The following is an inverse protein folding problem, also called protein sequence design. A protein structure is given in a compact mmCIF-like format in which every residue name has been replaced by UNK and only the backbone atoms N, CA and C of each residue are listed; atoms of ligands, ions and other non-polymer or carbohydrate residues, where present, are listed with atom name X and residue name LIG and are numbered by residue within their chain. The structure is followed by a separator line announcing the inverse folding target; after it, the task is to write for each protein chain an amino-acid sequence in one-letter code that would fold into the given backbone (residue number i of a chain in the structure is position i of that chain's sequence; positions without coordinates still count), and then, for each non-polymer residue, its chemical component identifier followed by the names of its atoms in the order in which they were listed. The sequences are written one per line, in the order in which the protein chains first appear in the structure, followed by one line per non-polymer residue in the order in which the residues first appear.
data_IF_806115074895
#
_entry.id   IF_806115074895
#
_cell.length_a   1.000
_cell.length_b   1.000
_cell.length_c   1.000
_cell.angle_alpha   90.00
_cell.angle_beta   90.00
_cell.angle_gamma   90.00
#
_symmetry.space_group_name_H-M   'P 1'
#
loop_
_entity.id
_entity.type
_entity.pdbx_description
1 polymer ?
#
# COMPACT_ATOMS: atom_id res chain seq x y z
N UNK A 1 -29.40 -18.50 3.80
CA UNK A 1 -28.79 -17.80 2.49
C UNK A 1 -27.86 -17.12 2.87
N UNK A 2 -26.68 -17.60 2.41
CA UNK A 2 -25.36 -17.39 1.79
C UNK A 2 -25.39 -15.80 1.24
N UNK A 3 -25.33 -14.99 1.57
CA UNK A 3 -25.38 -13.11 0.75
C UNK A 3 -24.05 -12.97 0.42
N UNK A 4 -23.98 -13.80 -0.83
CA UNK A 4 -22.83 -12.95 -1.55
C UNK A 4 -22.30 -11.89 -0.92
N UNK A 5 -21.51 -11.80 -0.90
CA UNK A 5 -20.66 -10.03 -0.70
C UNK A 5 -20.35 -9.48 -1.18
N UNK A 6 -20.91 -8.65 -2.12
CA UNK A 6 -20.10 -7.61 -3.44
C UNK A 6 -19.48 -6.77 -2.91
N UNK A 7 -18.36 -6.19 -3.65
CA UNK A 7 -17.17 -4.96 -3.42
C UNK A 7 -17.56 -3.99 -4.47
N UNK A 8 -17.50 -2.86 -4.11
CA UNK A 8 -17.40 -2.05 -5.16
C UNK A 8 -15.73 -1.25 -5.41
N UNK A 9 -15.69 -1.21 -6.44
CA UNK A 9 -14.52 -0.90 -6.96
C UNK A 9 -14.23 0.74 -7.08
N UNK A 10 -13.14 0.91 -7.46
CA UNK A 10 -12.63 2.25 -7.55
C UNK A 10 -13.32 3.20 -8.68
N UNK A 11 -13.70 2.36 -9.97
CA UNK A 11 -14.78 2.48 -10.78
C UNK A 11 -16.16 2.84 -10.47
N UNK A 12 -16.80 2.37 -9.47
CA UNK A 12 -17.79 2.07 -9.06
C UNK A 12 -18.82 0.72 -9.61
N UNK A 13 -17.97 -0.38 -10.21
CA UNK A 13 -18.16 -1.35 -10.83
C UNK A 13 -18.21 -1.97 -9.40
N UNK A 14 -19.57 -3.23 -9.10
CA UNK A 14 -19.91 -3.83 -8.24
C UNK A 14 -19.53 -5.58 -8.52
N UNK A 15 -18.49 -5.61 -8.07
CA UNK A 15 -18.07 -7.26 -8.26
C UNK A 15 -18.17 -8.33 -6.86
N UNK A 16 -17.87 -9.57 -7.04
CA UNK A 16 -18.09 -10.42 -6.22
C UNK A 16 -16.82 -10.37 -5.47
N UNK A 17 -16.88 -10.49 -3.94
CA UNK A 17 -15.74 -10.85 -2.79
C UNK A 17 -14.85 -12.02 -4.03
N UNK A 18 -13.56 -11.65 -4.21
CA UNK A 18 -12.30 -11.99 -3.79
C UNK A 18 -11.34 -12.89 -2.90
N UNK A 19 -11.87 -13.88 -2.10
CA UNK A 19 -11.30 -14.29 -0.77
C UNK A 19 -9.94 -14.46 -1.70
N UNK A 20 -9.40 -15.52 -2.72
CA UNK A 20 -8.31 -15.66 -2.97
C UNK A 20 -7.47 -14.41 -3.11
N UNK A 21 -7.65 -13.41 -3.24
CA UNK A 21 -6.90 -11.94 -3.64
C UNK A 21 -6.93 -12.00 -2.09
N UNK A 22 -7.87 -11.89 -1.13
CA UNK A 22 -7.13 -11.40 -0.23
C UNK A 22 -6.20 -12.34 0.56
N UNK A 23 -6.30 -13.23 0.47
CA UNK A 23 -5.55 -14.82 1.12
C UNK A 23 -4.08 -14.46 0.51
N UNK A 24 -3.75 -14.41 -0.93
CA UNK A 24 -2.77 -14.16 -1.93
C UNK A 24 -1.84 -12.67 -1.04
N UNK A 25 -3.02 -12.05 -0.73
CA UNK A 25 -2.07 -10.43 -0.38
C UNK A 25 -1.49 -10.27 1.18
N UNK A 26 -2.79 -11.08 2.04
CA UNK A 26 -1.84 -11.22 3.52
C UNK A 26 -1.15 -12.31 3.23
N UNK A 27 -0.51 -13.63 2.72
CA UNK A 27 0.35 -14.15 2.83
C UNK A 27 1.81 -13.58 2.34
N UNK A 28 2.00 -12.87 1.56
CA UNK A 28 2.63 -11.30 0.73
C UNK A 28 2.97 -10.68 2.12
N UNK A 29 2.12 -10.53 2.68
CA UNK A 29 2.53 -9.00 4.04
C UNK A 29 3.36 -10.41 5.18
N UNK A 30 2.86 -11.44 5.46
CA UNK A 30 3.56 -12.09 6.45
C UNK A 30 4.35 -12.97 5.79
N UNK A 31 4.94 -13.02 4.49
CA UNK A 31 6.13 -13.57 4.00
C UNK A 31 7.49 -13.20 4.76
N UNK A 32 8.14 -14.50 5.25
CA UNK A 32 9.27 -13.85 5.79
C UNK A 32 9.48 -13.06 7.44
N UNK A 33 7.87 -13.33 7.75
CA UNK A 33 8.20 -13.22 8.96
C UNK A 33 7.44 -14.05 10.02
N UNK A 34 8.78 -14.22 11.42
CA UNK A 34 8.42 -15.39 12.32
C UNK A 34 7.31 -14.98 12.94
N UNK A 35 6.71 -15.59 13.93
CA UNK A 35 5.35 -15.71 14.45
C UNK A 35 4.38 -14.89 14.56
N UNK A 36 4.02 -15.08 13.08
CA UNK A 36 2.66 -14.07 12.80
C UNK A 36 1.75 -15.49 12.01
N UNK A 37 0.49 -15.29 12.05
CA UNK A 37 -0.54 -16.63 11.01
C UNK A 37 -0.93 -15.37 10.02
N UNK A 38 -1.22 -16.25 9.16
CA UNK A 38 -1.75 -15.41 7.76
C UNK A 38 -3.57 -15.81 8.11
N UNK A 39 -3.99 -16.56 8.81
CA UNK A 39 -5.46 -17.18 9.23
C UNK A 39 -5.86 -16.20 10.22
N UNK A 40 -4.85 -15.50 10.94
CA UNK A 40 -5.44 -15.15 12.33
C UNK A 40 -5.71 -13.47 12.09
N UNK A 41 -5.20 -13.31 10.82
CA UNK A 41 -4.97 -11.71 10.41
C UNK A 41 -7.05 -11.81 9.48
N UNK A 42 -6.67 -13.15 8.70
CA UNK A 42 -7.60 -13.04 7.63
C UNK A 42 -9.34 -13.54 8.93
N UNK A 43 -8.75 -14.28 9.58
CA UNK A 43 -10.26 -14.74 10.70
C UNK A 43 -10.50 -12.57 11.11
N UNK A 44 -10.00 -12.18 11.57
CA UNK A 44 -10.31 -10.63 12.44
C UNK A 44 -11.11 -10.15 11.33
N UNK A 45 -9.75 -10.35 10.01
CA UNK A 45 -11.12 -9.01 8.87
C UNK A 45 -12.33 -9.68 8.08
N UNK A 46 -12.44 -11.05 8.22
CA UNK A 46 -13.70 -11.53 7.62
C UNK A 46 -14.80 -11.13 8.43
N UNK A 47 -14.69 -11.32 9.76
CA UNK A 47 -16.09 -10.72 10.35
C UNK A 47 -16.52 -9.60 9.95
N UNK A 48 -15.37 -8.21 9.28
CA UNK A 48 -15.88 -7.04 9.09
C UNK A 48 -16.07 -6.82 8.08
N UNK A 49 -16.08 -7.96 6.92
CA UNK A 49 -16.66 -7.89 5.37
C UNK A 49 -18.04 -7.54 5.86
N UNK A 50 -19.13 -6.87 4.81
CA UNK A 50 -20.02 -6.30 4.60
C UNK A 50 -20.89 -6.12 3.26
N UNK A 51 -21.79 -6.67 2.66
CA UNK A 51 -22.16 -6.25 1.37
C UNK A 51 -22.27 -4.50 0.64
N UNK A 52 -21.45 -4.52 -0.23
CA UNK A 52 -21.40 -3.15 -0.72
C UNK A 52 -20.08 -2.42 -0.21
N UNK A 53 -18.84 -3.59 0.24
CA UNK A 53 -17.83 -2.89 0.90
C UNK A 53 -16.98 -2.79 -0.13
N UNK A 54 -16.34 -1.50 -0.08
CA UNK A 54 -15.43 -0.92 -0.98
C UNK A 54 -14.13 -1.34 -0.96
N UNK A 55 -13.40 -1.68 -2.01
CA UNK A 55 -11.50 -1.98 -1.77
C UNK A 55 -10.77 -1.42 -1.15
N UNK A 56 -11.44 0.14 -0.97
CA UNK A 56 -10.00 0.70 0.11
C UNK A 56 -10.90 0.71 1.46
N UNK A 57 -12.12 0.11 2.28
CA UNK A 57 -12.64 -0.01 3.28
C UNK A 57 -12.14 -1.86 3.27
N UNK A 58 -12.25 -2.74 2.58
CA UNK A 58 -11.23 -4.01 2.55
C UNK A 58 -9.50 -3.45 3.23
N UNK A 59 -9.11 -2.62 2.20
CA UNK A 59 -7.21 -2.93 2.50
C UNK A 59 -7.69 -1.99 4.41
N UNK A 60 -8.26 -0.53 4.33
CA UNK A 60 -8.02 -0.36 5.72
C UNK A 60 -8.34 -1.41 7.02
N UNK A 61 -9.57 -2.31 6.65
CA UNK A 61 -9.64 -3.39 7.64
C UNK A 61 -8.89 -4.19 7.54
N UNK A 62 -7.86 -4.99 6.68
CA UNK A 62 -6.73 -6.01 6.81
C UNK A 62 -5.74 -5.44 7.24
N UNK A 63 -5.46 -4.19 6.93
CA UNK A 63 -4.50 -3.27 8.35
C UNK A 63 -4.47 -3.08 9.54
N UNK A 64 -6.14 -2.82 9.73
CA UNK A 64 -6.25 -2.93 11.00
C UNK A 64 -6.33 -4.03 11.78
N UNK A 65 -6.88 -5.19 10.98
CA UNK A 65 -6.90 -6.81 11.61
C UNK A 65 -5.62 -7.17 11.72
N UNK A 66 -4.54 -6.97 10.73
CA UNK A 66 -2.89 -6.99 11.49
C UNK A 66 -2.66 -5.94 12.65
N UNK A 67 -3.07 -4.91 12.82
CA UNK A 67 -2.42 -4.05 13.79
C UNK A 67 -2.89 -4.36 15.73
N UNK A 68 -4.39 -4.82 15.13
CA UNK A 68 -4.68 -5.27 16.35
C UNK A 68 -4.24 -7.03 16.80
N UNK A 69 -3.70 -7.33 16.22
CA UNK A 69 -2.95 -8.61 16.66
C UNK A 69 -1.83 -8.47 17.30
N UNK A 70 -1.31 -6.79 17.13
CA UNK A 70 0.50 -6.61 17.80
C UNK A 70 -0.21 -6.63 19.24
N UNK A 71 0.85 -7.36 19.97
CA UNK A 71 1.29 -7.39 21.60
C UNK A 71 2.55 -7.66 21.94
N UNK A 72 2.64 -7.98 23.36
CA UNK A 72 3.97 -8.23 23.35
C UNK A 72 4.83 -9.78 23.47
N UNK A 73 3.78 -10.79 23.11
CA UNK A 73 3.59 -12.02 22.49
C UNK A 73 4.09 -12.04 21.29
N UNK A 74 3.30 -11.12 20.64
CA UNK A 74 3.20 -11.35 18.61
C UNK A 74 3.83 -9.67 18.30
N UNK A 75 4.88 -9.48 18.53
CA UNK A 75 5.17 -7.85 18.27
C UNK A 75 5.52 -7.89 16.70
N UNK A 76 5.87 -8.72 15.66
CA UNK A 76 5.93 -8.72 14.52
C UNK A 76 5.08 -9.07 13.91
N UNK A 77 3.22 -8.64 13.74
CA UNK A 77 2.81 -8.07 12.97
C UNK A 77 2.31 -6.79 13.24
N UNK A 78 3.29 -5.78 13.65
CA UNK A 78 3.56 -4.13 13.33
C UNK A 78 4.66 -4.22 12.03
N UNK A 79 4.72 -5.11 11.24
CA UNK A 79 5.46 -5.36 9.98
C UNK A 79 4.58 -5.72 8.93
N UNK A 80 3.65 -6.46 9.44
CA UNK A 80 2.72 -7.62 8.88
C UNK A 80 1.08 -6.02 8.72
N UNK A 81 0.88 -5.31 9.46
CA UNK A 81 0.33 -4.14 9.24
C UNK A 81 0.92 -3.29 8.63
N UNK A 82 2.20 -3.00 8.54
CA UNK A 82 3.39 -2.14 7.66
C UNK A 82 2.85 -1.95 6.10
N UNK A 83 3.34 -3.45 5.75
CA UNK A 83 3.50 -3.70 4.56
C UNK A 83 1.90 -4.25 4.01
N UNK A 84 1.32 -4.16 4.30
CA UNK A 84 -0.70 -3.74 4.36
C UNK A 84 -0.99 -2.09 3.86
N UNK A 85 -0.32 -1.41 4.61
CA UNK A 85 -0.54 -0.22 4.87
C UNK A 85 0.13 0.15 3.40
N UNK A 86 1.45 0.06 3.27
CA UNK A 86 2.18 0.54 2.09
C UNK A 86 1.74 -0.81 0.58
N UNK A 87 1.23 -1.65 0.87
CA UNK A 87 0.83 -2.08 -0.42
C UNK A 87 -0.56 -1.16 -1.07
N UNK A 88 -1.75 -0.78 0.01
CA UNK A 88 -2.52 0.23 -0.13
C UNK A 88 -2.14 1.40 -0.84
N UNK A 89 -1.08 2.13 -0.43
CA UNK A 89 -0.34 3.84 -0.73
C UNK A 89 0.21 3.17 -2.11
N UNK A 90 0.96 1.90 -2.31
CA UNK A 90 1.62 1.87 -3.54
C UNK A 90 0.41 1.74 -4.93
N UNK A 91 -1.03 0.78 -4.42
CA UNK A 91 -1.61 0.96 -5.38
C UNK A 91 -2.71 2.62 -5.27
N UNK A 92 -2.46 3.25 -4.31
CA UNK A 92 -3.00 4.61 -4.37
C UNK A 92 -2.27 5.65 -5.61
N UNK A 93 -0.54 5.81 -5.06
CA UNK A 93 -0.23 6.16 -5.38
C UNK A 93 0.26 6.22 -7.19
N UNK A 94 0.80 4.70 -7.28
CA UNK A 94 1.19 4.28 -9.03
C UNK A 94 0.22 3.22 -9.49
N UNK A 95 -0.94 3.25 -9.18
CA UNK A 95 -2.16 2.40 -9.82
C UNK A 95 -1.39 0.92 -9.68
N UNK A 96 -0.72 0.21 -9.07
CA UNK A 96 0.19 -1.08 -9.33
C UNK A 96 -0.63 -1.71 -8.52
N UNK A 97 -0.96 -3.02 -8.77
CA UNK A 97 -1.00 -4.00 -7.99
C UNK A 97 0.22 -4.88 -7.23
N UNK A 98 -0.22 -4.93 -6.01
CA UNK A 98 0.63 -5.54 -4.59
C UNK A 98 1.30 -6.93 -5.58
N UNK A 99 0.82 -7.32 -6.38
CA UNK A 99 1.62 -8.99 -7.46
C UNK A 99 2.49 -8.52 -8.21
N UNK A 100 2.61 -6.98 -8.97
CA UNK A 100 3.47 -6.71 -9.82
C UNK A 100 4.48 -7.00 -9.13
N UNK A 101 5.46 -7.19 -10.43
CA UNK A 101 6.84 -7.41 -10.02
C UNK A 101 7.78 -6.26 -9.60
N UNK A 102 7.48 -5.17 -11.16
CA UNK A 102 7.70 -3.75 -10.84
C UNK A 102 6.55 -2.70 -10.28
N UNK A 103 6.64 -2.50 -9.10
CA UNK A 103 5.92 -1.29 -8.36
C UNK A 103 6.14 0.22 -8.35
N UNK A 104 7.49 0.04 -8.39
CA UNK A 104 7.82 1.11 -8.87
C UNK A 104 8.08 1.78 -10.11
N UNK A 105 7.86 2.89 -10.59
CA UNK A 105 8.14 3.29 -12.10
C UNK A 105 9.30 3.49 -11.93
N UNK A 106 10.25 3.81 -12.92
CA UNK A 106 11.74 4.86 -12.73
C UNK A 106 11.70 5.90 -12.15
N UNK A 107 12.50 6.15 -11.48
CA UNK A 107 12.43 7.67 -10.90
C UNK A 107 12.44 8.70 -11.80
N UNK A 108 12.43 8.82 -13.00
CA UNK A 108 12.84 9.81 -14.05
C UNK A 108 11.51 10.11 -14.29
N UNK A 109 10.49 9.05 -14.71
CA UNK A 109 8.83 9.04 -14.82
C UNK A 109 8.43 9.71 -13.83
N UNK A 110 8.62 9.21 -11.97
CA UNK A 110 8.14 9.73 -10.91
C UNK A 110 8.25 11.26 -11.17
N UNK A 111 9.36 11.95 -11.30
CA UNK A 111 9.84 12.70 -11.51
C UNK A 111 9.20 14.49 -12.41
N UNK A 112 8.90 13.37 -13.21
CA UNK A 112 8.37 14.35 -14.60
C UNK A 112 6.12 14.05 -14.05
N UNK A 113 5.83 13.47 -13.46
CA UNK A 113 4.61 13.27 -13.82
C UNK A 113 4.55 14.20 -12.08
N UNK A 114 5.33 14.30 -11.60
CA UNK A 114 5.10 15.02 -9.65
C UNK A 114 5.67 16.77 -10.78
N UNK A 115 6.92 16.81 -11.69
CA UNK A 115 6.38 18.87 -12.31
C UNK A 115 5.29 18.38 -13.13
N UNK A 116 4.55 17.73 -13.62
CA UNK A 116 3.06 17.26 -14.48
C UNK A 116 2.41 18.32 -13.34
N UNK A 117 2.04 17.64 -12.13
CA UNK A 117 1.29 17.94 -11.14
C UNK A 117 1.66 18.92 -10.40
N UNK A 118 2.53 19.81 -10.53
CA UNK A 118 3.09 20.87 -10.28
C UNK A 118 3.36 20.73 -8.44
N UNK A 119 3.77 19.74 -8.21
CA UNK A 119 4.56 19.01 -6.66
C UNK A 119 5.99 19.48 -7.05
N UNK A 120 6.55 19.06 -7.92
CA UNK A 120 8.04 19.84 -8.27
C UNK A 120 8.39 20.74 -9.10
N UNK A 121 9.60 21.67 -8.48
CA UNK A 121 9.86 22.50 -9.74
C UNK A 121 10.45 21.93 -11.35
N UNK A 122 9.77 22.59 -12.31
CA UNK A 122 10.37 22.05 -14.00
C UNK A 122 11.63 21.53 -14.14
N UNK A 123 12.59 23.20 -13.35
CA UNK A 123 14.14 22.76 -13.25
C UNK A 123 14.66 21.61 -12.81
N UNK A 124 14.13 21.16 -12.28
CA UNK A 124 14.66 19.45 -12.00
C UNK A 124 14.77 18.55 -12.98
N UNK A 125 14.22 18.69 -13.62
CA UNK A 125 14.47 17.76 -15.28
C UNK A 125 15.60 18.60 -16.36
N UNK A 126 15.84 19.88 -15.85
CA UNK A 126 17.08 20.78 -16.54
C UNK A 126 17.95 19.98 -15.98
N UNK A 127 18.39 19.50 -14.66
CA UNK A 127 19.34 19.74 -13.76
C UNK A 127 20.19 18.63 -14.35
N UNK A 128 19.19 17.83 -14.59
CA UNK A 128 20.27 16.29 -14.09
C UNK A 128 19.63 15.23 -15.83
N UNK A 129 20.75 15.05 -16.40
CA UNK A 129 20.95 14.37 -17.50
C UNK A 129 20.23 12.42 -17.21
N UNK A 130 19.64 12.03 -18.25
CA UNK A 130 19.21 10.52 -17.94
C UNK A 130 20.03 9.69 -17.45
N UNK A 131 21.53 9.76 -17.83
CA UNK A 131 21.93 8.98 -16.93
C UNK A 131 22.12 9.05 -15.45
N UNK A 132 22.63 10.52 -15.25
CA UNK A 132 21.87 10.98 -13.73
C UNK A 132 20.85 10.53 -12.98
N UNK A 133 19.63 10.21 -13.94
CA UNK A 133 18.74 10.08 -13.31
C UNK A 133 18.32 8.28 -13.15
N UNK A 134 18.96 7.66 -14.04
CA UNK A 134 19.36 6.40 -14.21
C UNK A 134 20.12 5.87 -12.71
N UNK A 135 21.60 6.78 -12.87
CA UNK A 135 22.41 6.65 -11.81
C UNK A 135 21.63 6.65 -10.40
N UNK A 136 21.49 7.58 -10.05
CA UNK A 136 20.37 8.14 -9.15
C UNK A 136 19.12 7.07 -8.54
N UNK A 137 18.44 6.04 -9.57
CA UNK A 137 17.38 5.12 -9.10
C UNK A 137 18.25 4.00 -8.49
N UNK A 138 19.30 3.56 -9.34
CA UNK A 138 20.10 2.34 -8.58
C UNK A 138 20.39 2.69 -6.52
N UNK A 139 20.50 3.80 -6.63
CA UNK A 139 20.65 3.91 -5.14
C UNK A 139 19.69 3.66 -4.18
N UNK A 140 18.41 4.05 -4.91
CA UNK A 140 17.17 3.91 -3.92
C UNK A 140 17.55 2.20 -4.15
N UNK A 141 16.87 1.80 -2.53
CA UNK A 141 16.82 0.30 -2.58
C UNK A 141 15.02 0.45 -1.77
N UNK A 142 14.19 -0.36 -2.73
CA UNK A 142 13.02 -0.05 -2.01
C UNK A 142 12.08 -1.31 -1.18
N UNK A 143 13.62 -2.43 -1.60
CA UNK A 143 13.26 -3.62 -0.04
C UNK A 143 13.79 -3.11 1.23
N UNK A 144 13.79 -1.48 1.54
CA UNK A 144 13.84 -1.24 2.84
C UNK A 144 12.44 -0.50 3.35
N UNK A 145 11.84 -0.87 2.29
CA UNK A 145 10.19 0.15 2.54
C UNK A 145 9.56 -1.26 3.74
N UNK A 146 9.98 -2.71 3.71
CA UNK A 146 9.20 -3.49 4.06
C UNK A 146 9.59 -3.67 5.70
N UNK A 147 11.14 -2.58 6.04
CA UNK A 147 11.88 -2.30 7.49
C UNK A 147 10.49 -2.11 8.23
N UNK A 148 9.87 -0.70 7.27
CA UNK A 148 9.17 -0.03 8.52
C UNK A 148 7.87 -0.90 9.17
N UNK A 149 7.72 -0.30 10.79
CA UNK A 149 6.73 -0.59 11.51
C UNK A 149 5.62 0.11 11.19
N UNK A 150 4.60 -0.51 11.60
CA UNK A 150 3.35 0.16 11.67
C UNK A 150 3.17 1.39 11.81
N UNK A 151 3.81 1.93 12.94
CA UNK A 151 3.65 2.78 13.98
C UNK A 151 4.76 3.99 13.06
N UNK A 152 5.57 3.28 12.16
CA UNK A 152 6.29 4.58 11.53
C UNK A 152 6.19 4.76 10.16
N UNK A 153 5.71 3.87 9.53
CA UNK A 153 4.97 3.75 8.34
C UNK A 153 3.53 4.63 8.35
N UNK A 154 2.95 4.66 9.23
CA UNK A 154 1.79 5.73 9.91
C UNK A 154 2.13 6.93 9.77
N UNK A 155 2.97 7.35 10.64
CA UNK A 155 3.39 8.56 11.00
C UNK A 155 3.88 9.10 9.55
N UNK A 156 4.85 8.27 8.30
CA UNK A 156 5.18 8.71 7.44
C UNK A 156 3.83 9.47 6.88
N UNK A 157 3.18 8.61 6.35
CA UNK A 157 1.34 8.67 5.80
C UNK A 157 0.85 10.24 6.43
N UNK A 158 1.05 10.61 7.88
CA UNK A 158 -0.02 11.15 8.20
C UNK A 158 1.24 12.55 8.23
N UNK A 159 2.11 12.33 8.22
CA UNK A 159 2.93 14.03 8.24
C UNK A 159 4.08 14.43 7.15
N UNK A 160 4.14 13.23 6.19
CA UNK A 160 5.82 13.91 5.37
C UNK A 160 4.97 13.03 3.87
N UNK A 161 3.93 12.28 3.25
CA UNK A 161 3.49 12.29 2.08
C UNK A 161 3.04 13.35 1.86
N UNK A 162 3.14 13.52 0.10
CA UNK A 162 2.30 14.88 -0.15
C UNK A 162 1.09 14.27 -0.50
N UNK A 163 -0.02 15.43 0.01
CA UNK A 163 -1.32 14.71 -0.33
C UNK A 163 -2.05 16.10 -0.95
N UNK A 164 -2.85 15.84 -2.18
CA UNK A 164 -4.22 16.56 -2.66
C UNK A 164 -4.83 16.90 -2.08
N UNK A 165 -4.85 18.85 -1.32
CA UNK A 165 -5.56 19.11 -0.23
C UNK A 165 -7.17 19.54 -0.53
N UNK A 166 -7.35 19.09 -1.79
CA UNK A 166 -9.10 19.08 -2.02
C UNK A 166 -9.57 17.89 -2.10
N UNK A 167 -8.96 16.87 -2.29
CA UNK A 167 -9.05 15.30 -2.35
C UNK A 167 -9.01 14.69 -1.21
N UNK A 168 -7.67 14.77 -0.72
CA UNK A 168 -6.85 13.94 0.59
C UNK A 168 -6.09 13.17 0.12
N UNK A 169 -5.96 12.87 -1.37
CA UNK A 169 -5.33 11.51 -2.43
C UNK A 169 -3.85 11.77 -2.20
N UNK A 170 -3.32 10.81 -1.92
CA UNK A 170 -1.52 10.98 -1.89
C UNK A 170 -1.14 11.01 -3.44
N UNK A 171 -0.51 12.46 -3.58
CA UNK A 171 0.29 12.27 -4.79
C UNK A 171 1.60 11.45 -5.15
N UNK A 172 2.13 11.41 -4.01
CA UNK A 172 3.91 11.37 -3.94
C UNK A 172 3.77 11.23 -2.71
N UNK A 173 5.35 9.30 -2.54
CA UNK A 173 5.68 8.77 -1.57
C UNK A 173 7.57 9.04 -2.12
#
# INVERSE_FOLDING_TARGET
MNSEIRVVKSDGSKVEINLDKIHRMVEKACKDITGVSESAVEMNSGLQFFDGITTQEIQKILVKSASDLISLESPNYQFVAARLLLFGIQKQVFNTKWKDSEIYPPLKEIVERNVDFKVYDKDILNQYTDEEFTKINTYIKHQRDFDFTYAGLQQVVDKYLVQDRSTLSLIHI
#
